data_IF_893677561139
#
_entry.id   IF_893677561139
#
_cell.length_a   1.000
_cell.length_b   1.000
_cell.length_c   1.000
_cell.angle_alpha   90.00
_cell.angle_beta   90.00
_cell.angle_gamma   90.00
#
_symmetry.space_group_name_H-M   'P 1'
#
loop_
_entity.id
_entity.type
_entity.pdbx_description
1 polymer ?
#
# COMPACT_ATOMS: atom_id res chain seq x y z
N UNK A 1 -7.35 -9.88 8.75
CA UNK A 1 -6.11 -10.68 8.48
C UNK A 1 -5.49 -9.64 7.25
N UNK A 2 -4.45 -9.49 6.94
CA UNK A 2 -3.83 -9.09 5.84
C UNK A 2 -3.36 -10.47 4.54
N UNK A 3 -3.61 -10.80 3.11
CA UNK A 3 -3.26 -11.32 3.01
C UNK A 3 -1.50 -11.25 2.95
N UNK A 4 -0.74 -11.57 3.73
CA UNK A 4 0.55 -11.81 4.46
C UNK A 4 1.54 -11.55 3.74
N UNK A 5 1.32 -10.51 3.46
CA UNK A 5 2.67 -9.11 2.39
C UNK A 5 3.12 -8.19 3.12
N UNK A 6 3.91 -7.57 2.41
CA UNK A 6 5.16 -7.00 3.32
C UNK A 6 6.51 -7.23 3.64
N UNK A 7 7.30 -8.82 3.08
CA UNK A 7 7.57 -9.23 3.21
C UNK A 7 9.18 -8.31 2.42
N UNK A 8 8.79 -7.91 1.89
CA UNK A 8 10.10 -6.86 1.05
C UNK A 8 10.05 -5.34 2.13
N UNK A 9 9.22 -5.57 3.29
CA UNK A 9 9.53 -4.06 3.91
C UNK A 9 9.34 -4.57 5.38
N UNK A 10 11.30 -5.00 5.79
CA UNK A 10 11.75 -5.35 7.02
C UNK A 10 12.10 -4.60 7.84
N UNK A 11 11.65 -3.18 7.51
CA UNK A 11 12.21 -1.84 8.66
C UNK A 11 11.18 -1.89 9.67
N UNK A 12 11.84 -1.50 10.77
CA UNK A 12 10.93 -0.81 11.73
C UNK A 12 10.75 0.62 11.90
N UNK A 13 9.55 1.57 11.99
CA UNK A 13 9.71 3.02 11.71
C UNK A 13 8.33 3.26 11.61
N UNK A 14 8.11 4.76 12.14
CA UNK A 14 7.25 5.36 12.25
C UNK A 14 7.12 6.41 10.91
N UNK A 15 8.29 6.87 10.41
CA UNK A 15 8.24 7.74 9.48
C UNK A 15 8.40 7.10 7.84
N UNK A 16 7.49 6.69 7.37
CA UNK A 16 7.35 6.47 5.71
C UNK A 16 9.06 6.69 5.10
N UNK A 17 9.67 7.59 5.37
CA UNK A 17 10.79 7.68 4.78
C UNK A 17 12.34 6.05 5.05
N UNK A 18 12.08 5.89 6.36
CA UNK A 18 12.71 5.47 7.06
C UNK A 18 11.90 3.49 6.71
N UNK A 19 11.03 3.27 5.90
CA UNK A 19 10.88 2.06 5.82
C UNK A 19 9.90 2.09 4.22
N UNK A 20 9.33 0.54 3.93
CA UNK A 20 8.75 0.72 2.27
C UNK A 20 7.37 1.16 2.63
N UNK A 21 7.09 2.30 3.56
CA UNK A 21 5.60 2.51 4.11
C UNK A 21 4.49 3.21 2.25
N UNK A 22 5.02 3.91 1.75
CA UNK A 22 4.69 3.60 0.42
C UNK A 22 4.49 2.65 -0.39
N UNK A 23 5.04 1.90 -0.69
CA UNK A 23 4.79 0.89 -1.36
C UNK A 23 3.83 -0.38 -0.54
N UNK A 24 4.41 -0.58 0.77
CA UNK A 24 3.25 -1.22 1.50
C UNK A 24 1.79 -0.86 1.60
N UNK A 25 1.05 0.26 1.62
CA UNK A 25 0.21 1.03 2.04
C UNK A 25 -1.10 0.68 2.08
N UNK A 26 -1.19 -0.33 0.70
CA UNK A 26 -2.19 -0.58 0.58
C UNK A 26 -2.89 -2.49 1.16
N UNK A 27 -1.67 -3.05 2.18
CA UNK A 27 -2.24 -3.88 3.13
C UNK A 27 -2.95 -3.12 4.33
N UNK A 28 -4.08 -3.01 4.21
CA UNK A 28 -5.03 -3.12 5.63
C UNK A 28 -5.74 -4.05 6.21
N UNK A 29 -6.37 -3.79 7.10
CA UNK A 29 -6.55 -4.75 7.71
C UNK A 29 -8.45 -4.38 8.05
N UNK A 30 -9.34 -5.72 7.64
CA UNK A 30 -10.47 -5.64 7.51
C UNK A 30 -11.35 -6.21 8.44
N UNK A 31 -12.84 -5.92 8.55
CA UNK A 31 -13.28 -6.77 10.03
C UNK A 31 -14.34 -7.42 8.83
N UNK A 32 -13.89 -9.02 9.05
CA UNK A 32 -14.86 -10.12 8.17
C UNK A 32 -14.21 -10.88 8.42
N UNK A 33 -14.64 -12.36 7.40
CA UNK A 33 -14.64 -13.64 7.26
C UNK A 33 -13.41 -13.77 6.53
N UNK A 34 -12.23 -15.14 7.23
CA UNK A 34 -11.20 -14.82 6.68
C UNK A 34 -11.28 -16.36 6.35
N UNK A 35 -10.31 -17.70 5.62
CA UNK A 35 -10.18 -18.45 5.50
C UNK A 35 -8.68 -19.06 4.81
N UNK A 36 -7.97 -19.84 5.50
CA UNK A 36 -6.79 -20.15 5.38
C UNK A 36 -6.38 -21.56 4.97
N UNK A 37 -6.10 -21.98 3.79
CA UNK A 37 -5.46 -23.44 3.71
C UNK A 37 -4.48 -24.11 4.41
N UNK A 38 -4.94 -25.12 4.58
CA UNK A 38 -3.33 -26.14 5.65
C UNK A 38 -2.35 -25.95 4.18
N UNK A 39 -1.32 -25.98 4.61
CA UNK A 39 0.18 -26.08 3.84
C UNK A 39 0.39 -27.13 2.54
N UNK A 40 0.37 -26.83 1.34
CA UNK A 40 0.26 -28.33 0.56
C UNK A 40 1.53 -28.37 -0.49
N UNK A 41 2.57 -29.24 -0.42
CA UNK A 41 3.46 -28.74 -1.42
C UNK A 41 4.10 -27.81 -1.87
N UNK A 42 4.20 -27.09 -0.35
CA UNK A 42 4.77 -25.50 -0.15
C UNK A 42 3.68 -24.41 -0.61
N UNK A 43 2.85 -24.63 -1.07
CA UNK A 43 1.55 -23.65 -1.23
C UNK A 43 0.23 -23.04 -0.11
N UNK A 44 0.45 -22.36 -0.04
CA UNK A 44 -0.72 -21.56 1.36
C UNK A 44 -1.91 -20.63 -0.21
N UNK A 45 -3.13 -20.73 0.37
CA UNK A 45 -4.25 -20.16 -0.08
C UNK A 45 -4.74 -19.62 0.88
N UNK A 46 -5.00 -18.12 1.00
CA UNK A 46 -6.03 -17.28 1.58
C UNK A 46 -7.16 -16.04 1.05
N UNK A 47 -8.54 -16.59 1.51
CA UNK A 47 -9.36 -15.54 1.58
C UNK A 47 -10.00 -15.32 2.34
N UNK A 48 -10.54 -13.76 2.13
CA UNK A 48 -11.23 -12.72 2.95
C UNK A 48 -12.36 -11.82 2.60
N UNK A 49 -13.19 -12.02 3.40
CA UNK A 49 -14.46 -11.18 2.35
C UNK A 49 -14.68 -10.28 4.23
N UNK A 50 -14.88 -8.89 3.53
CA UNK A 50 -15.81 -7.78 4.93
C UNK A 50 -16.61 -7.64 4.01
N UNK A 51 -17.94 -7.89 4.38
CA UNK A 51 -19.79 -7.53 4.26
C UNK A 51 -19.60 -6.14 3.93
N UNK A 52 -20.06 -5.66 3.66
CA UNK A 52 -20.72 -4.51 3.41
C UNK A 52 -20.89 -4.06 5.04
N UNK A 53 -21.70 -4.63 5.18
CA UNK A 53 -22.78 -3.35 6.67
C UNK A 53 -21.59 -3.42 7.66
N UNK A 54 -20.13 -4.06 7.79
CA UNK A 54 -19.26 -4.30 8.44
C UNK A 54 -18.78 -2.95 8.15
N UNK A 55 -18.72 -2.35 6.63
CA UNK A 55 -17.79 -1.71 5.96
C UNK A 55 -18.62 -0.03 6.30
N UNK A 56 -20.00 0.04 5.91
CA UNK A 56 -20.95 0.20 6.10
C UNK A 56 -21.41 1.14 7.08
N UNK A 57 -21.18 0.68 8.40
CA UNK A 57 -21.92 0.43 9.77
C UNK A 57 -23.23 0.45 9.89
N UNK A 58 -23.36 -0.85 8.82
CA UNK A 58 -25.39 -0.86 9.13
C UNK A 58 -26.28 0.31 8.28
N UNK A 59 -25.51 1.24 8.06
CA UNK A 59 -26.48 2.23 7.67
C UNK A 59 -27.14 1.94 6.11
N UNK A 60 -28.18 1.23 6.41
CA UNK A 60 -29.01 1.23 5.11
C UNK A 60 -30.06 2.47 4.36
N UNK A 61 -30.81 2.96 5.29
CA UNK A 61 -31.53 4.18 4.61
C UNK A 61 -30.30 5.13 3.71
N UNK A 62 -28.96 5.58 4.41
CA UNK A 62 -28.14 6.30 3.42
C UNK A 62 -27.78 5.64 1.74
N UNK A 63 -27.55 4.72 2.11
CA UNK A 63 -27.51 3.53 0.92
C UNK A 63 -28.56 3.70 -0.45
N UNK A 64 -29.92 3.60 0.36
CA UNK A 64 -30.76 3.52 -0.84
C UNK A 64 -31.65 4.39 -1.07
N UNK A 65 -31.33 5.77 0.14
CA UNK A 65 -31.69 7.28 0.15
C UNK A 65 -30.70 8.05 -0.59
N UNK A 66 -29.13 7.86 -0.87
CA UNK A 66 -28.53 8.64 -1.10
C UNK A 66 -27.55 8.03 -2.11
N UNK A 67 -27.50 6.59 -2.52
CA UNK A 67 -26.81 5.85 -3.61
C UNK A 67 -25.43 5.66 -2.88
N UNK A 68 -25.15 5.91 -1.68
CA UNK A 68 -23.70 5.84 -0.60
C UNK A 68 -23.02 3.99 -1.42
N UNK A 69 -23.52 3.22 -2.15
CA UNK A 69 -22.83 2.24 -2.51
C UNK A 69 -22.90 0.48 -1.54
N UNK A 70 -21.92 0.06 -2.02
CA UNK A 70 -21.82 -1.58 -1.03
C UNK A 70 -20.39 -1.26 -0.18
N UNK A 71 -19.44 -1.00 -0.57
CA UNK A 71 -18.12 -0.62 -0.19
C UNK A 71 -17.53 -2.11 0.20
N UNK A 72 -18.39 -3.47 -0.18
CA UNK A 72 -17.90 -4.55 0.27
C UNK A 72 -16.37 -4.54 -0.29
N UNK A 73 -15.31 -5.95 0.72
CA UNK A 73 -13.96 -5.59 0.54
C UNK A 73 -13.68 -7.41 0.17
N UNK A 74 -13.29 -7.47 -0.79
CA UNK A 74 -12.19 -9.84 -1.10
C UNK A 74 -10.93 -9.46 -1.02
N UNK A 75 -10.19 -10.36 -0.64
CA UNK A 75 -9.03 -10.29 -0.61
C UNK A 75 -8.75 -11.85 -0.89
N UNK A 76 -8.31 -12.05 -1.93
CA UNK A 76 -7.09 -13.48 -1.95
C UNK A 76 -5.54 -13.34 -1.85
N UNK A 77 -4.90 -14.71 -1.47
CA UNK A 77 -3.77 -14.17 -1.18
C UNK A 77 -3.27 -16.14 -1.67
N UNK A 78 -2.18 -15.93 -2.33
CA UNK A 78 -1.52 -17.24 -2.56
C UNK A 78 -0.06 -16.85 -2.54
N UNK A 79 0.49 -18.41 -1.66
CA UNK A 79 2.06 -18.32 -1.27
C UNK A 79 2.37 -19.42 -1.39
N UNK A 80 3.58 -19.53 -1.79
CA UNK A 80 4.60 -20.65 -2.02
C UNK A 80 5.96 -19.89 -1.47
N UNK A 81 6.37 -21.30 -0.87
CA UNK A 81 7.80 -21.48 -0.19
C UNK A 81 8.15 -22.98 -0.73
N UNK A 82 9.77 -22.90 -1.14
CA UNK A 82 10.64 -24.09 -1.42
C UNK A 82 12.06 -23.73 -0.87
N UNK A 83 12.87 -24.62 -0.29
CA UNK A 83 14.11 -24.19 -0.02
C UNK A 83 14.75 -23.14 0.19
N UNK A 84 14.11 -22.03 0.82
CA UNK A 84 14.65 -20.55 0.85
C UNK A 84 14.00 -19.98 -0.25
N UNK A 85 13.78 -20.12 -1.09
CA UNK A 85 12.88 -19.39 -2.02
C UNK A 85 11.56 -19.02 -1.89
N UNK A 86 10.78 -17.82 -1.91
CA UNK A 86 9.53 -17.58 -1.59
C UNK A 86 8.53 -17.00 -2.72
N UNK A 87 7.44 -17.28 -2.77
CA UNK A 87 6.94 -16.01 -3.76
C UNK A 87 5.05 -16.10 -3.17
N UNK A 88 4.66 -14.61 -2.97
CA UNK A 88 3.34 -14.77 -2.83
C UNK A 88 3.04 -12.97 -3.64
N UNK A 89 1.39 -13.81 -4.05
CA UNK A 89 0.73 -12.92 -4.39
C UNK A 89 -0.55 -12.49 -3.83
N UNK A 90 -0.65 -11.68 -3.56
CA UNK A 90 -2.02 -10.82 -2.90
C UNK A 90 -3.06 -9.90 -4.11
N UNK A 91 -4.47 -9.90 -3.65
CA UNK A 91 -5.19 -9.15 -4.82
C UNK A 91 -5.97 -8.91 -4.05
N UNK A 92 -6.90 -7.55 -3.87
CA UNK A 92 -7.94 -6.87 -3.15
C UNK A 92 -8.60 -6.37 -4.04
N UNK A 93 -9.39 -6.56 -4.07
CA UNK A 93 -11.31 -5.99 -4.57
C UNK A 93 -11.62 -5.15 -3.87
N UNK A 94 -11.92 -3.95 -3.96
CA UNK A 94 -12.58 -3.02 -3.06
C UNK A 94 -13.76 -2.22 -4.38
N UNK A 95 -15.14 -2.56 -3.60
CA UNK A 95 -16.27 -1.92 -4.44
C UNK A 95 -16.21 -0.35 -3.79
N UNK A 96 -16.24 0.06 -4.64
CA UNK A 96 -16.85 1.72 -4.95
C UNK A 96 -15.82 2.49 -4.25
N UNK A 97 -14.40 2.18 -4.41
CA UNK A 97 -13.68 3.34 -3.60
C UNK A 97 -12.82 4.55 -4.56
N UNK A 98 -13.46 4.60 -5.58
CA UNK A 98 -13.17 6.05 -6.17
C UNK A 98 -14.26 6.23 -6.98
N UNK A 99 -14.58 7.56 -7.79
CA UNK A 99 -15.21 7.93 -8.29
C UNK A 99 -14.63 8.79 -9.51
N UNK A 100 -15.49 9.02 -10.42
CA UNK A 100 -15.50 9.45 -11.94
C UNK A 100 -16.17 10.96 -12.10
N UNK A 101 -15.66 12.08 -12.14
CA UNK A 101 -16.88 13.13 -12.15
C UNK A 101 -16.77 13.33 -14.19
N UNK A 102 -17.49 13.12 -14.77
CA UNK A 102 -17.99 13.60 -15.86
C UNK A 102 -17.86 15.20 -16.56
N UNK A 103 -17.97 15.77 -17.37
CA UNK A 103 -17.69 16.84 -17.82
C UNK A 103 -19.32 17.68 -17.39
N UNK A 104 -20.38 16.69 -18.08
CA UNK A 104 -21.92 16.95 -17.47
C UNK A 104 -22.03 16.73 -16.15
N UNK A 105 -21.10 17.06 -15.22
CA UNK A 105 -21.61 17.11 -13.75
C UNK A 105 -21.70 15.49 -13.17
N UNK A 106 -22.08 14.41 -13.60
CA UNK A 106 -22.34 13.44 -13.03
C UNK A 106 -21.04 12.46 -12.57
N UNK A 107 -20.94 12.32 -11.24
CA UNK A 107 -20.36 11.17 -10.57
C UNK A 107 -20.58 9.56 -10.81
N UNK A 108 -19.47 9.02 -11.11
CA UNK A 108 -19.83 7.48 -11.64
C UNK A 108 -18.58 7.33 -10.73
N UNK A 109 -19.03 5.84 -9.16
CA UNK A 109 -18.49 5.48 -8.30
C UNK A 109 -17.64 4.14 -9.28
N UNK A 110 -16.39 3.80 -8.92
CA UNK A 110 -15.38 2.86 -9.75
C UNK A 110 -15.05 2.29 -8.24
N UNK A 111 -14.80 0.76 -8.80
CA UNK A 111 -14.13 -0.01 -7.89
C UNK A 111 -12.35 -0.34 -8.09
N UNK A 112 -11.80 -0.16 -6.87
CA UNK A 112 -10.94 -0.23 -6.74
C UNK A 112 -10.32 -2.00 -6.97
N UNK A 113 -8.72 -2.12 -7.13
CA UNK A 113 -8.07 -3.18 -7.28
C UNK A 113 -6.27 -3.20 -7.11
N UNK A 114 -6.22 -4.02 -6.08
CA UNK A 114 -4.91 -4.16 -6.02
C UNK A 114 -4.04 -5.41 -6.25
N UNK A 115 -3.21 -5.13 -6.97
CA UNK A 115 -2.35 -6.77 -7.26
C UNK A 115 -1.28 -6.39 -6.49
N UNK A 116 -0.53 -7.76 -5.91
CA UNK A 116 0.96 -7.26 -5.12
C UNK A 116 1.31 -8.78 -5.63
N UNK A 117 2.95 -8.97 -6.27
CA UNK A 117 3.85 -9.77 -5.92
C UNK A 117 4.59 -9.66 -5.44
N UNK A 118 5.40 -10.43 -4.45
CA UNK A 118 6.34 -10.63 -3.70
C UNK A 118 7.10 -11.81 -4.12
N UNK A 119 8.76 -11.62 -4.52
CA UNK A 119 9.35 -13.56 -4.62
C UNK A 119 10.49 -12.88 -4.19
N UNK A 120 11.47 -14.03 -3.60
CA UNK A 120 12.75 -13.66 -3.22
C UNK A 120 13.20 -15.10 -2.86
N UNK A 121 14.60 -14.71 -1.86
CA UNK A 121 15.37 -15.72 -1.05
C UNK A 121 15.49 -14.91 -0.20
N UNK A 122 14.83 -16.42 0.91
CA UNK A 122 15.79 -16.14 2.84
C UNK A 122 15.93 -17.06 3.19
N UNK A 123 17.20 -17.50 3.08
CA UNK A 123 18.01 -18.64 3.85
C UNK A 123 19.74 -18.90 3.38
N UNK A 124 20.04 -19.07 4.04
CA UNK A 124 21.45 -19.27 4.50
C UNK A 124 22.24 -17.98 4.30
N UNK A 125 21.64 -17.32 5.53
CA UNK A 125 21.65 -15.89 5.65
C UNK A 125 21.76 -14.47 4.64
N UNK A 126 21.56 -14.87 3.70
CA UNK A 126 20.95 -14.06 2.31
C UNK A 126 19.48 -14.14 2.34
N UNK A 127 19.37 -12.61 2.93
CA UNK A 127 17.94 -12.43 1.99
C UNK A 127 17.69 -11.36 0.76
N UNK A 128 17.06 -11.85 0.04
CA UNK A 128 16.59 -11.10 -1.23
C UNK A 128 15.06 -10.70 -1.72
N UNK A 129 14.60 -9.50 -1.52
CA UNK A 129 13.41 -9.74 -1.70
C UNK A 129 13.12 -8.69 -2.75
N UNK A 130 11.93 -9.04 -4.16
CA UNK A 130 11.78 -8.40 -5.10
C UNK A 130 10.13 -8.09 -4.81
N UNK A 131 9.96 -7.11 -4.95
CA UNK A 131 8.16 -6.71 -5.07
C UNK A 131 7.66 -5.71 -6.17
N UNK A 132 6.26 -6.14 -6.85
CA UNK A 132 5.63 -5.52 -7.47
C UNK A 132 4.40 -4.92 -7.50
N UNK A 133 3.79 -4.02 -7.47
CA UNK A 133 2.41 -3.73 -6.75
C UNK A 133 1.95 -2.92 -7.98
N UNK A 134 0.57 -3.01 -8.52
CA UNK A 134 -0.38 -1.77 -9.16
C UNK A 134 -1.69 -2.14 -8.64
N UNK A 135 -1.73 -0.66 -8.21
CA UNK A 135 -2.95 -0.44 -7.83
C UNK A 135 -3.55 0.71 -8.45
N UNK A 136 -4.85 0.48 -8.32
CA UNK A 136 -6.30 1.13 -9.08
C UNK A 136 -7.53 1.40 -8.17
N UNK A 137 -7.66 2.86 -8.26
CA UNK A 137 -9.09 3.31 -7.68
C UNK A 137 -8.67 2.51 -6.20
N UNK A 138 -7.67 3.31 -5.72
CA UNK A 138 -7.57 3.17 -4.03
C UNK A 138 -6.50 4.07 -3.60
N UNK A 139 -5.59 3.94 -2.43
CA UNK A 139 -4.61 4.63 -1.64
C UNK A 139 -3.65 4.98 -2.78
N UNK A 140 -3.10 6.00 -3.10
CA UNK A 140 -1.46 6.63 -4.03
C UNK A 140 -0.45 6.92 -3.03
N UNK A 141 0.60 6.54 -4.15
CA UNK A 141 1.45 6.54 -3.49
C UNK A 141 1.58 8.17 -3.53
N UNK A 142 1.15 8.75 -4.70
CA UNK A 142 1.39 10.37 -5.10
C UNK A 142 0.61 11.18 -4.34
N UNK A 143 1.22 12.36 -3.03
CA UNK A 143 1.14 13.27 -2.47
C UNK A 143 -0.22 13.88 -2.56
N UNK A 144 -0.31 14.61 -4.16
CA UNK A 144 -1.73 15.12 -4.56
C UNK A 144 -2.69 14.29 -4.50
N UNK A 145 -3.00 13.11 -4.55
CA UNK A 145 -4.33 12.53 -4.02
C UNK A 145 -4.16 11.93 -2.70
N UNK A 146 -3.08 11.80 -1.90
CA UNK A 146 -3.13 11.65 -0.41
C UNK A 146 -4.46 12.52 0.47
N UNK A 147 -5.06 12.32 0.96
CA UNK A 147 -5.74 12.67 1.65
C UNK A 147 -7.04 14.16 0.05
N UNK A 148 -6.98 13.24 -0.94
CA UNK A 148 -7.58 14.17 -1.93
C UNK A 148 -9.08 13.16 -1.69
N UNK A 149 -10.29 13.86 -1.46
CA UNK A 149 -11.82 12.83 -1.15
C UNK A 149 -12.41 13.94 -2.08
N UNK A 150 -13.06 13.30 -3.22
CA UNK A 150 -14.25 14.05 -4.04
C UNK A 150 -15.18 14.82 -2.77
N UNK A 151 -15.08 16.29 -3.16
CA UNK A 151 -16.08 17.29 -2.41
C UNK A 151 -17.45 16.95 -3.22
N UNK A 152 -18.51 16.80 -2.26
CA UNK A 152 -19.96 16.74 -2.75
C UNK A 152 -20.74 17.99 -2.38
N UNK A 153 -21.89 19.02 -2.80
CA UNK A 153 -22.78 19.09 -1.63
C UNK A 153 -22.79 20.88 -2.78
N UNK A 154 -23.50 21.36 -2.17
CA UNK A 154 -23.57 22.73 -2.58
C UNK A 154 -22.60 23.70 -2.02
N UNK A 155 -22.50 24.90 -2.76
CA UNK A 155 -21.62 26.24 -2.31
C UNK A 155 -21.45 26.88 -0.75
N UNK A 156 -20.60 26.36 -0.07
CA UNK A 156 -20.66 26.87 1.29
C UNK A 156 -21.25 25.03 2.25
N UNK A 157 -21.24 24.33 1.65
CA UNK A 157 -21.72 23.11 2.20
C UNK A 157 -21.11 21.70 1.59
N UNK A 158 -19.68 22.10 1.39
CA UNK A 158 -18.88 20.71 1.13
C UNK A 158 -18.74 19.81 1.71
N UNK A 159 -19.20 18.46 2.08
CA UNK A 159 -18.98 17.12 2.65
C UNK A 159 -18.36 16.29 1.51
N UNK A 160 -17.08 15.65 1.96
CA UNK A 160 -16.13 14.37 1.11
C UNK A 160 -17.51 13.11 1.27
N UNK A 161 -16.79 13.14 -0.33
CA UNK A 161 -17.68 11.62 -0.65
C UNK A 161 -17.07 10.34 0.13
N UNK A 162 -17.98 9.91 0.86
CA UNK A 162 -17.57 8.49 1.48
C UNK A 162 -18.70 7.44 1.38
N UNK A 163 -17.96 5.85 1.58
CA UNK A 163 -18.75 4.60 1.63
C UNK A 163 -18.25 4.18 3.35
N UNK A 164 -18.86 4.22 3.80
CA UNK A 164 -19.10 3.81 5.37
C UNK A 164 -17.99 4.35 6.01
N UNK A 165 -16.66 2.81 6.05
CA UNK A 165 -15.32 3.47 6.62
C UNK A 165 -14.25 4.24 5.91
N UNK A 166 -14.25 4.26 4.79
CA UNK A 166 -13.76 5.00 3.96
C UNK A 166 -14.01 5.79 2.83
N UNK A 167 -12.55 7.16 2.62
CA UNK A 167 -13.51 8.10 1.44
C UNK A 167 -13.23 7.75 0.00
N UNK A 168 -13.99 8.67 -0.62
CA UNK A 168 -13.70 7.68 -1.97
C UNK A 168 -12.80 8.87 -2.81
N UNK A 169 -12.24 8.52 -3.55
CA UNK A 169 -11.02 9.01 -3.96
C UNK A 169 -11.28 9.15 -5.32
N UNK A 170 -10.32 9.48 -6.90
CA UNK A 170 -10.10 10.03 -7.63
C UNK A 170 -10.01 8.72 -8.57
N UNK A 171 -10.65 8.74 -9.59
CA UNK A 171 -10.20 7.54 -10.35
C UNK A 171 -8.45 7.33 -10.74
N UNK A 172 -7.64 6.97 -10.13
CA UNK A 172 -6.41 6.45 -10.21
C UNK A 172 -5.57 5.09 -10.84
N UNK A 173 -4.88 5.42 -11.11
CA UNK A 173 -3.76 3.95 -11.28
C UNK A 173 -2.51 4.48 -10.96
N UNK A 174 -1.99 3.49 -10.13
CA UNK A 174 -0.09 3.41 -9.97
C UNK A 174 0.27 2.02 -9.69
N UNK A 175 2.01 2.07 -10.28
CA UNK A 175 2.56 0.80 -10.56
C UNK A 175 4.20 1.81 -10.22
N UNK A 176 4.62 0.46 -8.90
CA UNK A 176 5.24 0.24 -8.13
C UNK A 176 6.24 -1.08 -8.08
N UNK A 177 7.54 -0.90 -7.76
CA UNK A 177 8.72 -2.08 -7.16
C UNK A 177 9.26 -1.63 -6.39
N UNK A 178 9.88 -2.86 -6.17
CA UNK A 178 11.16 -2.45 -4.64
C UNK A 178 11.89 -3.74 -4.68
N UNK A 179 13.50 -3.47 -4.24
CA UNK A 179 13.97 -4.33 -4.24
C UNK A 179 14.85 -4.11 -2.62
N UNK A 180 14.97 -5.37 -2.06
CA UNK A 180 15.57 -5.20 -0.71
C UNK A 180 16.75 -6.38 -0.34
N UNK A 181 17.71 -5.78 0.00
CA UNK A 181 19.17 -7.15 0.13
C UNK A 181 19.22 -6.83 1.66
N UNK A 182 19.44 -8.09 2.28
CA UNK A 182 20.38 -8.10 3.15
C UNK A 182 21.04 -9.27 3.84
N UNK A 183 22.41 -9.29 4.52
CA UNK A 183 22.98 -10.29 4.78
C UNK A 183 23.50 -10.45 6.70
N UNK A 184 22.97 -11.56 6.63
CA UNK A 184 23.70 -12.15 8.43
C UNK A 184 25.37 -12.05 8.70
N UNK A 185 25.44 -11.21 9.37
CA UNK A 185 27.05 -11.38 10.16
C UNK A 185 26.77 -11.82 11.56
N UNK A 186 25.92 -12.80 11.52
CA UNK A 186 26.00 -13.61 13.12
C UNK A 186 25.19 -12.65 13.33
N UNK A 187 25.05 -11.86 14.56
CA UNK A 187 24.44 -10.58 15.07
C UNK A 187 23.86 -9.61 14.27
N UNK A 188 24.59 -9.10 13.23
CA UNK A 188 24.44 -7.87 12.71
C UNK A 188 23.81 -8.37 11.36
N UNK A 189 22.70 -7.80 11.01
CA UNK A 189 21.82 -7.72 9.60
C UNK A 189 21.84 -6.59 9.10
N UNK A 190 23.27 -5.86 8.22
CA UNK A 190 22.99 -5.49 7.46
C UNK A 190 21.89 -5.19 6.12
N UNK A 191 21.06 -4.34 6.10
CA UNK A 191 19.91 -4.37 5.27
C UNK A 191 19.68 -3.01 4.25
N UNK A 192 19.32 -3.16 2.90
CA UNK A 192 19.37 -1.69 1.69
C UNK A 192 17.94 -2.25 1.02
N UNK A 193 17.10 -1.54 1.07
CA UNK A 193 16.24 -1.58 0.12
C UNK A 193 16.10 -0.17 -0.82
N UNK A 194 15.26 -0.57 -2.10
CA UNK A 194 15.58 0.80 -2.99
C UNK A 194 13.76 0.70 -3.60
N UNK A 195 12.96 1.54 -3.64
CA UNK A 195 11.71 1.35 -4.03
C UNK A 195 11.32 2.96 -5.32
N UNK A 196 10.68 2.07 -6.41
CA UNK A 196 10.26 3.31 -7.34
C UNK A 196 8.78 3.21 -7.54
N UNK A 197 8.07 4.33 -7.64
CA UNK A 197 7.10 4.20 -8.24
C UNK A 197 6.82 5.16 -9.57
N UNK A 198 6.33 4.59 -10.13
CA UNK A 198 6.16 5.39 -11.48
C UNK A 198 5.13 6.87 -11.97
N UNK A 199 4.90 7.42 -12.69
CA UNK A 199 3.97 7.97 -12.89
C UNK A 199 2.65 7.70 -12.75
N UNK A 200 1.83 8.29 -11.56
CA UNK A 200 -0.07 7.51 -11.58
C UNK A 200 -0.36 8.50 -13.45
N UNK A 201 -1.80 7.73 -13.35
CA UNK A 201 -2.85 7.92 -14.60
C UNK A 201 -4.16 8.72 -12.65
N UNK A 202 -4.21 9.76 -13.49
CA UNK A 202 -5.77 10.27 -13.08
C UNK A 202 -6.93 10.64 -14.13
N UNK A 203 -8.03 9.84 -13.62
CA UNK A 203 -8.82 9.80 -14.97
C UNK A 203 -8.30 9.08 -16.43
N UNK A 204 -7.35 8.33 -16.04
CA UNK A 204 -6.56 7.92 -17.24
C UNK A 204 -5.77 8.50 -18.19
N UNK A 205 -5.32 9.83 -17.80
CA UNK A 205 -4.66 10.47 -17.82
C UNK A 205 -3.06 10.53 -17.44
N UNK A 206 -1.75 10.20 -17.94
CA UNK A 206 -0.44 9.76 -17.05
C UNK A 206 -0.15 11.22 -16.49
N UNK A 207 -0.36 11.55 -15.47
CA UNK A 207 -0.01 12.91 -14.63
C UNK A 207 1.65 12.68 -14.37
N UNK A 208 2.58 13.70 -15.38
CA UNK A 208 4.37 13.92 -15.25
C UNK A 208 4.24 14.11 -14.00
N UNK A 209 5.86 13.90 -13.19
CA UNK A 209 6.42 14.23 -12.06
C UNK A 209 5.32 13.85 -11.09
N UNK A 210 4.92 12.88 -10.97
CA UNK A 210 4.21 12.13 -10.02
C UNK A 210 4.79 11.09 -9.23
N UNK A 211 6.16 10.32 -9.88
CA UNK A 211 6.80 9.46 -9.64
C UNK A 211 7.64 10.01 -8.25
N UNK A 212 7.91 8.77 -7.42
CA UNK A 212 9.13 8.37 -6.17
C UNK A 212 9.94 7.96 -6.28
N UNK A 213 10.96 8.24 -6.03
CA UNK A 213 12.49 6.95 -5.65
C UNK A 213 12.94 7.18 -4.20
N UNK A 214 13.05 6.00 -3.35
CA UNK A 214 12.87 5.69 -2.27
C UNK A 214 14.28 4.56 -1.69
N UNK A 215 15.16 4.92 -0.74
CA UNK A 215 16.38 4.22 -0.68
C UNK A 215 16.68 4.63 0.93
N UNK A 216 16.20 3.27 1.56
CA UNK A 216 16.50 3.11 2.92
C UNK A 216 17.78 2.05 2.87
N UNK A 217 18.40 2.40 4.13
CA UNK A 217 19.75 1.62 4.81
C UNK A 217 20.20 1.85 6.10
N UNK A 218 20.64 0.74 6.24
CA UNK A 218 20.72 0.42 7.82
C UNK A 218 21.38 -0.99 8.52
N UNK A 219 21.58 -1.28 9.57
CA UNK A 219 21.58 -2.46 10.06
C UNK A 219 20.80 -2.64 11.69
N UNK A 220 20.27 -4.70 12.03
CA UNK A 220 19.99 -4.71 12.89
C UNK A 220 20.98 -5.50 13.68
N UNK A 221 20.99 -5.21 14.72
CA UNK A 221 21.97 -5.89 16.12
C UNK A 221 20.87 -6.85 16.80
N UNK A 222 20.98 -8.28 16.83
CA UNK A 222 20.37 -8.85 17.88
C UNK A 222 20.93 -9.13 18.71
N UNK A 223 20.66 -8.76 19.97
CA UNK A 223 21.04 -9.37 21.33
C UNK A 223 20.50 -10.37 21.92
N UNK A 224 19.90 -11.02 21.62
CA UNK A 224 18.82 -12.36 21.80
C UNK A 224 17.96 -12.68 20.42
N UNK A 225 17.03 -13.86 20.44
CA UNK A 225 15.94 -13.57 19.75
C UNK A 225 15.17 -13.21 19.88
N UNK A 226 14.96 -12.35 20.92
CA UNK A 226 13.78 -11.37 21.59
C UNK A 226 13.88 -9.85 21.87
N UNK A 227 15.26 -9.48 21.10
CA UNK A 227 16.06 -8.06 21.56
C UNK A 227 16.83 -7.88 20.59
N UNK A 228 16.22 -6.91 19.44
CA UNK A 228 17.04 -6.26 18.84
C UNK A 228 17.01 -4.43 18.60
N UNK A 229 18.42 -3.92 18.37
CA UNK A 229 18.57 -2.57 18.59
C UNK A 229 18.53 -2.43 16.81
N UNK A 230 18.17 -1.40 15.99
CA UNK A 230 18.26 -1.06 14.77
C UNK A 230 18.53 0.38 14.87
N UNK A 231 19.33 0.57 13.51
CA UNK A 231 19.62 2.46 13.26
C UNK A 231 19.44 2.13 11.75
N UNK A 232 18.67 3.26 10.96
CA UNK A 232 18.54 3.07 9.47
C UNK A 232 18.62 4.75 9.32
N UNK A 233 19.27 4.85 8.10
CA UNK A 233 18.63 5.97 6.93
C UNK A 233 17.47 5.81 5.99
N UNK A 234 17.12 6.77 5.59
CA UNK A 234 16.32 6.72 4.56
C UNK A 234 16.36 8.13 3.88
N UNK A 235 16.00 8.18 2.36
CA UNK A 235 16.26 9.06 1.24
C UNK A 235 14.70 8.92 0.56
N UNK A 236 13.84 10.02 0.54
CA UNK A 236 12.69 10.01 -0.41
C UNK A 236 13.09 10.79 -1.46
N UNK A 237 12.91 10.87 -2.59
CA UNK A 237 11.98 11.76 -3.57
C UNK A 237 10.93 11.65 -3.95
N UNK A 238 9.94 12.94 -4.11
CA UNK A 238 8.44 12.77 -4.62
C UNK A 238 8.47 13.48 -5.83
N UNK A 239 7.98 13.55 -6.89
CA UNK A 239 7.34 14.49 -7.68
C UNK A 239 5.48 14.90 -7.03
N UNK A 240 5.77 16.61 -7.28
CA UNK A 240 4.10 17.02 -7.04
C UNK A 240 3.30 17.41 -8.20
N UNK A 241 3.69 16.45 -8.77
CA UNK A 241 2.36 16.86 -10.06
C UNK A 241 2.85 17.89 -11.06
N UNK A 242 2.02 18.71 -11.66
CA UNK A 242 2.15 19.37 -12.45
C UNK A 242 1.03 20.68 -12.45
N UNK A 243 1.11 22.05 -12.60
CA UNK A 243 -0.04 22.88 -13.11
C UNK A 243 -0.90 22.83 -14.21
N UNK A 244 -1.99 23.54 -14.08
CA UNK A 244 -2.74 23.54 -15.58
C UNK A 244 -2.07 24.18 -16.69
N UNK A 245 -1.32 24.75 -16.45
CA UNK A 245 -0.32 25.94 -17.06
C UNK A 245 1.27 24.86 -18.19
N UNK A 246 0.98 23.60 -17.90
CA UNK A 246 2.33 22.65 -17.95
C UNK A 246 3.04 22.91 -17.19
N UNK A 247 3.11 23.65 -15.91
CA UNK A 247 4.99 24.06 -15.31
C UNK A 247 4.68 23.10 -14.14
N UNK A 248 6.00 22.31 -13.86
CA UNK A 248 6.00 21.37 -12.85
C UNK A 248 5.75 22.13 -10.87
N UNK A 249 5.28 21.50 -10.60
CA UNK A 249 4.81 21.65 -9.16
C UNK A 249 6.27 21.21 -8.27
N UNK A 250 7.47 20.95 -8.74
CA UNK A 250 8.17 20.99 -8.29
C UNK A 250 8.60 19.12 -7.55
N UNK A 251 9.48 18.90 -6.84
CA UNK A 251 9.81 17.87 -5.95
C UNK A 251 10.27 18.24 -4.80
N UNK A 252 9.68 17.34 -3.86
CA UNK A 252 9.83 17.20 -2.41
C UNK A 252 11.33 16.16 -2.62
N UNK A 253 12.15 16.78 -1.43
CA UNK A 253 13.10 15.66 -1.10
C UNK A 253 13.40 15.86 0.53
N UNK A 254 12.93 14.40 1.14
CA UNK A 254 13.45 13.61 2.92
C UNK A 254 14.00 13.14 3.08
N UNK A 255 14.77 13.15 4.16
CA UNK A 255 15.73 12.41 4.38
C UNK A 255 15.71 12.58 5.93
N UNK A 256 16.00 11.34 6.79
CA UNK A 256 15.72 10.85 7.97
C UNK A 256 16.76 10.29 8.52
N UNK A 257 16.78 9.95 9.55
CA UNK A 257 17.61 8.91 10.42
C UNK A 257 17.07 8.53 11.37
N UNK A 258 17.31 7.08 11.89
CA UNK A 258 16.61 6.47 12.91
C UNK A 258 17.28 5.57 13.49
N UNK A 259 17.23 5.27 14.95
CA UNK A 259 17.80 4.42 16.03
C UNK A 259 16.86 4.01 16.85
N UNK A 260 16.62 2.70 17.09
CA UNK A 260 15.44 1.93 17.62
C UNK A 260 16.00 0.94 18.30
N UNK A 261 14.75 0.26 19.34
CA UNK A 261 15.26 -1.02 19.97
C UNK A 261 13.48 -1.84 20.12
N UNK A 262 14.06 -2.56 19.67
CA UNK A 262 12.47 -3.18 19.49
C UNK A 262 12.83 -4.80 20.72
N UNK A 263 11.75 -5.07 21.09
CA UNK A 263 11.46 -6.33 22.16
C UNK A 263 10.17 -7.33 21.97
N UNK A 264 10.20 -8.23 22.12
CA UNK A 264 8.98 -9.32 21.30
C UNK A 264 9.00 -10.35 22.81
N UNK A 265 7.90 -10.10 23.30
CA UNK A 265 7.69 -10.78 25.06
C UNK A 265 7.15 -12.55 24.80
#
# INVERSE_FOLDING_TARGET
MKANMDVVDPWEYNNEVLGLGKFTRTGERYVGIAYDSPEWAGFKFNALYSPRDNVNGGNRNSEYDYGMGAGDKYSVGLNYHNAGYFAKYGFNFLKNSAAMISESGHTKLKDGQVHRLESGYDANDLFVGVGYQYSKNTSSYFRGLKGASIPVGGEGNLKTMNIGDHNVTWDNRGQEAVLTLGYHFNNVFPKISYAHGWNVKINGSKEKNTKYDQVVLGADYDFSKHTTANIQAGWLREGNGYYELNQSKGKNKTTAFGVGLKHTF
#
